data_IF_789946111325
#
_entry.id   IF_789946111325
#
_cell.length_a   1.000
_cell.length_b   1.000
_cell.length_c   1.000
_cell.angle_alpha   90.00
_cell.angle_beta   90.00
_cell.angle_gamma   90.00
#
_symmetry.space_group_name_H-M   'P 1'
#
loop_
_entity.id
_entity.type
_entity.pdbx_description
1 polymer ?
#
# COMPACT_ATOMS: atom_id res chain seq x y z
N UNK A 1 2.59 -28.12 -15.96
CA UNK A 1 1.21 -28.74 -14.78
C UNK A 1 2.18 -30.37 -15.22
N UNK A 2 1.47 -30.94 -13.64
CA UNK A 2 1.38 -32.83 -13.61
C UNK A 2 0.32 -32.73 -14.85
N UNK A 3 0.50 -34.44 -15.16
CA UNK A 3 -0.67 -35.06 -15.72
C UNK A 3 -1.45 -35.46 -14.58
N UNK A 4 -2.77 -35.78 -15.36
CA UNK A 4 -3.82 -36.47 -14.18
C UNK A 4 -3.09 -38.14 -13.79
N UNK A 5 -2.19 -38.51 -14.68
CA UNK A 5 -1.70 -39.92 -14.20
C UNK A 5 -0.43 -40.06 -12.99
N UNK A 6 0.47 -38.65 -13.47
CA UNK A 6 1.62 -38.44 -12.56
C UNK A 6 0.77 -37.88 -11.19
N UNK A 7 -0.82 -36.96 -11.49
CA UNK A 7 -1.31 -36.21 -10.05
C UNK A 7 -2.17 -38.26 -9.26
N UNK A 8 -2.08 -38.91 -9.81
CA UNK A 8 -3.19 -40.49 -9.61
C UNK A 8 -1.57 -40.86 -8.55
N UNK A 9 -0.57 -40.55 -8.96
CA UNK A 9 0.35 -41.97 -8.16
C UNK A 9 1.27 -41.00 -7.73
N UNK A 10 1.21 -39.77 -7.71
CA UNK A 10 1.30 -38.81 -6.37
C UNK A 10 0.68 -39.10 -5.21
N UNK A 11 -0.99 -38.58 -5.47
CA UNK A 11 -1.85 -39.40 -4.92
C UNK A 11 -1.60 -40.38 -3.74
N UNK A 12 -1.46 -41.85 -4.72
CA UNK A 12 -0.97 -42.86 -4.22
C UNK A 12 0.12 -42.92 -3.15
N UNK A 13 0.82 -42.01 -3.31
CA UNK A 13 1.80 -42.22 -2.16
C UNK A 13 2.11 -40.80 -1.50
N UNK A 14 1.42 -39.82 -1.65
CA UNK A 14 1.19 -38.66 -0.36
C UNK A 14 0.21 -38.33 0.28
N UNK A 15 -1.12 -38.79 -0.49
CA UNK A 15 -2.15 -38.73 0.05
C UNK A 15 -3.03 -37.77 -1.14
N UNK A 16 -4.07 -37.25 -1.26
CA UNK A 16 -5.21 -36.19 -1.52
C UNK A 16 -4.70 -34.99 -0.91
N UNK A 17 -4.70 -34.91 0.30
CA UNK A 17 -4.41 -33.92 1.14
C UNK A 17 -2.56 -32.65 0.40
N UNK A 18 -1.66 -34.11 -0.32
CA UNK A 18 -0.45 -33.09 -0.48
C UNK A 18 -1.39 -32.62 -1.95
N UNK A 19 -1.92 -33.56 -2.78
CA UNK A 19 -2.35 -32.95 -3.82
C UNK A 19 -3.18 -32.08 -4.08
N UNK A 20 -4.24 -31.47 -2.97
CA UNK A 20 -4.85 -30.39 -2.63
C UNK A 20 -4.43 -28.85 -2.43
N UNK A 21 -3.42 -29.46 -1.50
CA UNK A 21 -2.40 -28.30 -0.99
C UNK A 21 -1.16 -27.69 -1.69
N UNK A 22 -0.46 -28.70 -2.51
CA UNK A 22 0.62 -28.57 -3.05
C UNK A 22 0.75 -28.54 -4.49
N UNK A 23 -0.01 -28.79 -5.20
CA UNK A 23 -0.08 -29.40 -6.56
C UNK A 23 -1.10 -27.68 -7.16
N UNK A 24 -1.27 -27.71 -8.42
CA UNK A 24 -2.20 -26.88 -9.26
C UNK A 24 -2.74 -28.03 -9.79
N UNK A 25 -4.09 -27.65 -9.93
CA UNK A 25 -5.32 -28.42 -10.07
C UNK A 25 -6.07 -28.17 -11.49
N UNK A 26 -6.83 -28.33 -11.95
CA UNK A 26 -7.77 -27.73 -12.92
C UNK A 26 -9.18 -28.05 -12.66
N UNK A 27 -9.84 -27.42 -12.55
CA UNK A 27 -11.30 -27.74 -12.23
C UNK A 27 -12.11 -29.03 -12.54
N UNK A 28 -11.57 -29.31 -13.87
CA UNK A 28 -11.95 -30.77 -14.19
C UNK A 28 -11.61 -31.84 -13.62
N UNK A 29 -10.09 -31.63 -13.26
CA UNK A 29 -9.68 -32.86 -12.26
C UNK A 29 -10.24 -33.13 -10.78
N UNK A 30 -10.62 -31.54 -10.27
CA UNK A 30 -11.38 -31.37 -9.35
C UNK A 30 -12.71 -31.94 -9.10
N UNK A 31 -13.24 -31.77 -9.84
CA UNK A 31 -14.65 -32.58 -10.12
C UNK A 31 -14.68 -34.06 -10.41
N UNK A 32 -13.40 -34.40 -11.04
CA UNK A 32 -13.33 -36.05 -11.53
C UNK A 32 -13.43 -36.79 -10.32
N UNK A 33 -12.39 -36.11 -9.15
CA UNK A 33 -12.22 -36.54 -7.55
C UNK A 33 -12.53 -35.56 -6.58
N UNK A 34 -14.00 -35.20 -7.08
CA UNK A 34 -14.69 -34.51 -5.52
C UNK A 34 -14.69 -34.98 -4.40
N UNK A 35 -14.39 -36.09 -4.14
CA UNK A 35 -14.98 -37.12 -2.60
C UNK A 35 -13.50 -37.03 -2.28
N UNK A 36 -12.14 -36.55 -2.73
CA UNK A 36 -10.68 -37.14 -2.64
C UNK A 36 -10.14 -35.85 -2.11
N UNK A 37 -10.52 -34.61 -3.12
CA UNK A 37 -9.83 -33.38 -2.38
C UNK A 37 -10.21 -32.95 -1.62
N UNK A 38 -9.34 -31.97 -0.52
CA UNK A 38 -9.72 -31.17 0.40
C UNK A 38 -10.18 -30.14 0.00
N UNK A 39 -11.36 -29.49 0.14
CA UNK A 39 -11.94 -28.71 -0.30
C UNK A 39 -11.52 -27.33 0.57
N UNK A 40 -10.88 -27.31 1.57
CA UNK A 40 -10.87 -26.43 2.32
C UNK A 40 -9.30 -25.82 1.22
N UNK A 41 -7.98 -26.89 1.10
CA UNK A 41 -7.34 -26.41 0.37
C UNK A 41 -7.75 -25.79 -0.92
N UNK A 42 -8.68 -26.39 -2.11
CA UNK A 42 -9.33 -26.17 -3.24
C UNK A 42 -9.28 -24.81 -3.35
N UNK A 43 -10.38 -23.93 -2.06
CA UNK A 43 -10.83 -22.98 -2.48
C UNK A 43 -9.40 -22.04 -2.02
N UNK A 44 -8.73 -22.65 -1.02
CA UNK A 44 -7.37 -21.32 -0.91
C UNK A 44 -6.24 -21.38 -1.74
N UNK A 45 -6.20 -22.22 -2.41
CA UNK A 45 -4.80 -22.20 -3.01
C UNK A 45 -4.94 -22.53 -4.68
N UNK A 46 -6.34 -22.80 -5.30
CA UNK A 46 -6.48 -23.16 -6.67
C UNK A 46 -7.29 -21.46 -7.22
N UNK A 47 -6.94 -21.20 -8.35
CA UNK A 47 -7.66 -20.15 -9.25
C UNK A 47 -9.25 -20.86 -9.54
N UNK A 48 -10.07 -20.55 -9.19
CA UNK A 48 -11.56 -21.79 -9.15
C UNK A 48 -12.18 -19.99 -10.17
N UNK A 49 -13.16 -20.36 -10.95
CA UNK A 49 -13.96 -19.67 -11.67
C UNK A 49 -15.40 -19.36 -11.06
N UNK A 50 -15.96 -18.27 -10.79
CA UNK A 50 -17.21 -18.15 -10.44
C UNK A 50 -18.83 -19.13 -10.44
N UNK A 51 -18.43 -19.56 -11.72
CA UNK A 51 -19.23 -20.95 -12.40
C UNK A 51 -19.22 -22.16 -11.69
N UNK A 52 -17.49 -22.75 -11.30
CA UNK A 52 -17.44 -24.05 -10.75
C UNK A 52 -17.76 -23.74 -8.92
N UNK A 53 -17.17 -22.57 -8.54
CA UNK A 53 -17.71 -22.47 -6.75
C UNK A 53 -19.36 -22.51 -6.67
N UNK A 54 -20.31 -21.97 -7.96
CA UNK A 54 -21.30 -21.98 -7.72
C UNK A 54 -22.02 -23.48 -7.83
N UNK A 55 -21.69 -23.74 -8.90
CA UNK A 55 -22.14 -25.80 -8.90
C UNK A 55 -21.64 -26.48 -7.47
N UNK A 56 -20.07 -25.92 -7.01
CA UNK A 56 -19.78 -26.63 -5.68
C UNK A 56 -19.93 -25.52 -4.52
N UNK A 57 -21.12 -25.37 -4.44
CA UNK A 57 -21.13 -24.00 -3.00
C UNK A 57 -21.97 -24.50 -2.24
N UNK A 58 -21.86 -25.88 -1.68
CA UNK A 58 -21.92 -27.23 -0.78
C UNK A 58 -20.68 -27.52 0.09
N UNK A 59 -19.66 -27.48 -1.20
CA UNK A 59 -18.20 -28.03 -0.89
C UNK A 59 -17.17 -27.63 -0.71
N UNK A 60 -17.68 -26.07 -0.88
CA UNK A 60 -16.32 -24.64 -0.92
C UNK A 60 -16.08 -24.33 0.04
N UNK A 61 -15.37 -24.28 0.77
CA UNK A 61 -15.14 -23.22 2.04
C UNK A 61 -14.78 -21.89 1.55
N UNK A 62 -16.38 -21.48 2.06
CA UNK A 62 -16.69 -19.85 2.01
C UNK A 62 -15.70 -19.06 2.50
N UNK A 63 -15.13 -18.67 3.67
CA UNK A 63 -14.41 -18.35 4.56
C UNK A 63 -12.56 -18.22 3.18
N UNK A 64 -12.66 -19.37 2.58
CA UNK A 64 -11.32 -19.51 1.86
C UNK A 64 -11.64 -18.31 0.60
N UNK A 65 -13.17 -18.85 0.13
CA UNK A 65 -13.17 -18.50 -1.53
C UNK A 65 -13.24 -16.52 -0.82
N UNK A 66 -13.97 -16.18 -0.08
CA UNK A 66 -13.87 -14.52 -0.15
C UNK A 66 -12.65 -14.08 0.50
N UNK A 67 -11.23 -14.65 0.72
CA UNK A 67 -10.23 -14.08 0.91
C UNK A 67 -9.27 -14.53 -0.03
N UNK A 68 -9.46 -15.19 -0.68
CA UNK A 68 -8.44 -15.93 -1.79
C UNK A 68 -8.55 -15.70 -3.23
N UNK A 69 -9.87 -16.06 -3.43
CA UNK A 69 -10.33 -16.07 -5.13
C UNK A 69 -10.70 -14.11 -5.17
N UNK A 70 -10.38 -13.97 -6.63
CA UNK A 70 -11.24 -12.69 -7.00
C UNK A 70 -12.35 -12.89 -7.38
N UNK A 71 -13.18 -12.08 -6.77
CA UNK A 71 -15.30 -12.49 -6.73
C UNK A 71 -15.77 -10.86 -7.50
N UNK A 72 -16.70 -10.90 -8.46
CA UNK A 72 -17.35 -10.25 -8.73
C UNK A 72 -18.55 -9.55 -7.66
N UNK A 73 -18.92 -8.37 -8.04
CA UNK A 73 -20.15 -7.61 -6.99
C UNK A 73 -21.18 -8.25 -7.31
N UNK A 74 -21.16 -8.75 -8.56
CA UNK A 74 -23.01 -9.44 -8.81
C UNK A 74 -22.71 -11.44 -8.15
N UNK A 75 -21.52 -11.47 -8.34
CA UNK A 75 -21.31 -12.94 -7.33
C UNK A 75 -21.53 -12.79 -5.65
N UNK A 76 -20.83 -11.96 -5.21
CA UNK A 76 -20.99 -11.80 -4.07
C UNK A 76 -22.46 -11.09 -3.61
N UNK A 77 -23.04 -10.23 -4.14
CA UNK A 77 -24.74 -10.42 -4.22
C UNK A 77 -25.41 -11.17 -4.06
N UNK A 78 -25.15 -12.09 -5.25
CA UNK A 78 -25.98 -13.91 -5.46
C UNK A 78 -25.64 -14.31 -4.04
N UNK A 79 -24.71 -14.49 -3.60
CA UNK A 79 -23.92 -15.59 -2.67
C UNK A 79 -24.02 -14.34 -0.73
N UNK A 80 -24.82 -13.37 -0.90
CA UNK A 80 -24.52 -12.09 0.32
C UNK A 80 -24.55 -13.29 1.68
N UNK A 81 -25.07 -14.34 1.41
CA UNK A 81 -25.76 -14.99 2.95
C UNK A 81 -23.94 -15.85 3.36
N UNK A 82 -23.57 -16.08 2.04
CA UNK A 82 -22.43 -17.54 2.35
C UNK A 82 -21.25 -17.02 2.47
N UNK A 83 -20.69 -15.94 1.76
CA UNK A 83 -19.59 -15.18 1.88
C UNK A 83 -19.18 -14.42 3.09
N UNK A 84 -18.30 -14.16 3.45
CA UNK A 84 -17.25 -14.04 4.72
C UNK A 84 -17.08 -12.66 4.32
N UNK A 85 -17.94 -11.41 5.29
CA UNK A 85 -17.76 -10.24 4.33
C UNK A 85 -16.86 -9.51 4.86
N UNK A 86 -16.08 -9.80 5.96
CA UNK A 86 -15.22 -9.22 6.73
C UNK A 86 -13.90 -9.34 5.42
N UNK A 87 -13.48 -10.53 5.11
CA UNK A 87 -12.27 -10.97 3.96
C UNK A 87 -13.51 -9.94 2.60
N UNK A 88 -14.92 -9.56 2.38
CA UNK A 88 -15.00 -9.19 1.10
C UNK A 88 -14.49 -7.95 1.08
N UNK A 89 -14.69 -7.32 2.67
CA UNK A 89 -14.36 -5.26 2.25
C UNK A 89 -13.03 -5.37 2.24
N UNK A 90 -11.64 -6.77 2.73
CA UNK A 90 -10.66 -6.33 3.07
C UNK A 90 -10.05 -6.81 1.18
N UNK A 91 -10.05 -7.76 1.12
CA UNK A 91 -9.74 -8.26 -0.19
C UNK A 91 -9.94 -8.02 -1.26
N UNK A 92 -11.40 -8.11 -1.29
CA UNK A 92 -11.86 -7.60 -3.15
C UNK A 92 -11.97 -6.17 -3.59
N UNK A 93 -12.17 -5.56 -4.64
CA UNK A 93 -12.03 -4.15 -4.93
C UNK A 93 -13.45 -4.08 -4.99
N UNK A 94 -14.09 -2.94 -4.47
CA UNK A 94 -15.52 -3.05 -4.14
C UNK A 94 -15.81 -1.42 -4.83
N UNK A 95 -17.05 -1.35 -5.84
CA UNK A 95 -17.38 -0.08 -6.23
C UNK A 95 -18.27 0.54 -4.81
N UNK A 96 -17.68 1.85 -5.02
CA UNK A 96 -18.86 2.93 -4.14
C UNK A 96 -20.36 2.80 -3.89
N UNK A 97 -20.76 2.22 -5.46
CA UNK A 97 -22.26 2.24 -5.25
C UNK A 97 -22.99 0.91 -4.48
N UNK A 98 -21.89 -0.60 -4.72
CA UNK A 98 -22.23 -1.46 -3.77
C UNK A 98 -21.95 -1.98 -2.74
N UNK A 99 -20.52 -0.52 -2.08
CA UNK A 99 -20.14 -0.46 -0.44
C UNK A 99 -21.94 0.46 -0.11
N UNK A 100 -22.65 1.05 -0.36
CA UNK A 100 -23.82 2.00 -0.03
C UNK A 100 -25.12 0.57 0.40
N UNK A 101 -25.57 0.04 -0.96
CA UNK A 101 -26.01 -1.29 -0.89
C UNK A 101 -25.98 -2.32 -0.48
N UNK A 102 -24.25 -1.96 0.85
CA UNK A 102 -24.30 -3.15 1.80
C UNK A 102 -23.49 -3.04 2.68
N UNK A 103 -23.79 -1.08 3.10
CA UNK A 103 -23.41 -0.69 4.02
C UNK A 103 -23.87 -1.33 5.30
N UNK A 104 -24.44 -2.35 6.17
CA UNK A 104 -24.99 -2.74 7.15
C UNK A 104 -23.83 -4.24 7.18
N UNK A 105 -23.52 -4.87 6.20
CA UNK A 105 -23.11 -6.06 6.41
C UNK A 105 -21.07 -6.10 6.04
N UNK A 106 -20.88 -4.71 5.21
CA UNK A 106 -19.42 -4.62 4.82
C UNK A 106 -18.65 -3.99 6.21
N UNK A 107 -17.54 -4.33 6.65
CA UNK A 107 -16.54 -4.08 7.13
C UNK A 107 -15.56 -2.63 7.02
N UNK A 108 -16.63 -1.27 7.91
CA UNK A 108 -16.29 -0.06 7.08
C UNK A 108 -14.52 0.60 7.72
N UNK A 109 -13.89 -0.34 8.62
CA UNK A 109 -12.59 0.32 8.99
C UNK A 109 -11.70 -0.39 7.26
N UNK A 110 -12.00 -2.04 7.13
CA UNK A 110 -11.42 -2.57 6.15
C UNK A 110 -11.63 -1.75 4.71
N UNK A 111 -12.94 -0.91 4.47
CA UNK A 111 -13.41 0.01 3.05
C UNK A 111 -12.87 0.77 3.14
N UNK A 112 -12.51 1.58 4.64
CA UNK A 112 -11.79 2.42 4.95
C UNK A 112 -10.47 2.67 4.67
N UNK A 113 -9.72 1.25 4.65
CA UNK A 113 -7.93 1.03 4.37
C UNK A 113 -7.79 0.52 3.09
N UNK A 114 -8.76 -0.65 2.44
CA UNK A 114 -8.56 -1.18 1.39
C UNK A 114 -8.96 -1.11 -0.16
N UNK A 115 -9.95 0.43 -0.18
CA UNK A 115 -10.67 0.80 -1.53
C UNK A 115 -10.05 2.03 -1.35
N UNK A 116 -10.45 2.38 -2.48
CA UNK A 116 -10.44 3.87 -2.74
C UNK A 116 -11.60 4.05 -3.04
N UNK A 117 -11.45 5.41 -2.34
CA UNK A 117 -12.88 6.14 -1.73
C UNK A 117 -12.58 7.90 -2.49
N UNK A 118 -14.03 7.99 -3.27
CA UNK A 118 -14.19 9.68 -3.64
C UNK A 118 -13.92 10.41 -2.09
N UNK A 119 -13.42 11.74 -2.24
CA UNK A 119 -13.92 12.34 -0.72
C UNK A 119 -15.24 12.77 -0.89
N UNK A 120 -16.33 12.86 -1.65
CA UNK A 120 -18.05 12.97 -1.49
C UNK A 120 -18.45 11.61 -0.98
N UNK A 121 -17.92 10.32 -1.19
CA UNK A 121 -18.42 9.11 -0.56
C UNK A 121 -18.24 9.35 1.10
N UNK A 122 -16.71 9.62 1.13
CA UNK A 122 -16.09 10.05 2.74
C UNK A 122 -17.22 10.92 3.33
N UNK A 123 -17.36 11.88 2.93
CA UNK A 123 -17.97 12.80 3.67
C UNK A 123 -19.67 12.55 4.01
N UNK A 124 -20.29 11.63 2.88
CA UNK A 124 -21.48 11.51 2.83
C UNK A 124 -21.81 9.92 3.88
N UNK A 125 -20.65 9.80 3.96
CA UNK A 125 -20.38 8.20 5.41
C UNK A 125 -19.31 8.78 6.40
N UNK A 126 -19.46 9.99 7.03
CA UNK A 126 -18.39 10.64 7.46
C UNK A 126 -18.46 9.93 9.69
N UNK A 127 -19.66 9.36 9.17
CA UNK A 127 -20.05 8.76 10.96
C UNK A 127 -19.71 7.24 10.91
N UNK A 128 -19.73 6.56 9.89
CA UNK A 128 -19.03 5.30 9.40
C UNK A 128 -17.78 4.82 9.34
N UNK A 129 -17.25 5.85 8.74
CA UNK A 129 -15.72 5.66 8.44
C UNK A 129 -14.77 6.27 9.49
N UNK A 130 -13.49 5.73 10.11
CA UNK A 130 -12.61 5.85 10.95
C UNK A 130 -11.62 6.84 10.35
N UNK A 131 -11.60 8.05 10.64
CA UNK A 131 -11.34 9.45 10.14
C UNK A 131 -9.30 9.46 10.28
N UNK A 132 -9.16 8.30 11.64
CA UNK A 132 -7.35 8.31 11.57
C UNK A 132 -6.94 7.04 10.20
N UNK A 133 -7.93 6.13 10.01
CA UNK A 133 -8.09 5.69 8.60
C UNK A 133 -7.72 6.23 7.28
N UNK A 134 -9.18 7.03 7.45
CA UNK A 134 -8.67 8.01 6.17
C UNK A 134 -7.84 8.77 5.90
N UNK A 135 -7.34 9.38 6.59
CA UNK A 135 -5.73 10.32 7.15
C UNK A 135 -4.69 9.58 6.63
N UNK A 136 -4.59 8.24 7.19
CA UNK A 136 -3.84 7.56 6.62
C UNK A 136 -3.60 6.99 5.35
N UNK A 137 -4.86 6.43 4.87
CA UNK A 137 -4.76 5.52 3.49
C UNK A 137 -5.08 6.40 2.22
N UNK A 138 -6.05 6.93 2.31
CA UNK A 138 -6.77 7.81 1.38
C UNK A 138 -5.96 9.15 1.04
N UNK A 139 -6.31 9.54 -0.11
CA UNK A 139 -5.33 10.33 -0.93
C UNK A 139 -6.33 11.71 -0.72
N UNK A 140 -6.11 13.02 -0.04
CA UNK A 140 -6.97 13.60 0.38
C UNK A 140 -6.58 15.05 -0.31
N UNK A 141 -7.50 15.91 -0.62
CA UNK A 141 -7.38 17.44 -1.16
C UNK A 141 -7.06 18.58 0.33
N UNK A 142 -6.15 19.40 0.03
CA UNK A 142 -5.94 20.08 0.95
C UNK A 142 -7.52 21.29 1.47
N UNK A 143 -8.13 21.15 0.56
CA UNK A 143 -9.45 22.32 0.66
C UNK A 143 -10.54 20.58 1.96
N UNK A 144 -10.61 19.41 1.55
CA UNK A 144 -10.96 18.43 1.98
C UNK A 144 -10.83 17.95 3.33
N UNK A 145 -9.31 18.52 3.89
CA UNK A 145 -8.88 18.40 4.78
C UNK A 145 -9.09 19.47 5.83
N UNK A 146 -9.05 21.05 5.09
CA UNK A 146 -9.23 22.20 5.71
C UNK A 146 -10.96 22.09 6.27
N UNK A 147 -11.69 21.81 5.71
CA UNK A 147 -13.16 21.47 5.84
C UNK A 147 -13.53 20.29 6.78
N UNK A 148 -12.39 19.10 7.07
CA UNK A 148 -12.83 17.66 8.02
C UNK A 148 -11.39 18.28 9.09
N UNK A 149 -10.92 19.49 9.42
CA UNK A 149 -9.81 19.55 10.21
C UNK A 149 -10.05 19.37 11.82
N UNK A 150 -11.17 18.70 12.43
CA UNK A 150 -11.80 18.16 13.53
C UNK A 150 -11.65 16.81 13.69
N UNK A 151 -11.83 16.38 12.67
CA UNK A 151 -12.14 15.06 12.39
C UNK A 151 -10.80 14.46 11.84
N UNK A 152 -9.87 14.67 10.88
CA UNK A 152 -8.57 14.22 10.55
C UNK A 152 -7.74 13.72 11.62
N UNK A 153 -6.70 12.80 11.79
CA UNK A 153 -5.35 12.87 12.55
C UNK A 153 -4.37 13.32 12.38
N UNK A 154 -3.72 14.75 12.24
CA UNK A 154 -2.99 15.55 11.96
C UNK A 154 -1.82 15.10 12.07
N UNK A 155 -1.37 13.76 12.66
CA UNK A 155 0.12 12.96 12.66
C UNK A 155 -0.19 12.33 11.36
N UNK A 156 -1.31 11.92 10.76
CA UNK A 156 -1.15 11.04 9.69
C UNK A 156 -1.31 11.77 8.88
N UNK A 157 -1.87 13.29 8.88
CA UNK A 157 -1.84 13.77 7.54
C UNK A 157 -0.80 14.51 7.30
N UNK A 158 0.28 14.83 8.40
CA UNK A 158 1.51 15.21 8.46
C UNK A 158 2.69 14.55 7.36
N UNK A 159 2.32 12.90 7.81
CA UNK A 159 3.32 11.92 7.25
C UNK A 159 3.01 11.41 6.52
N UNK A 160 1.87 11.34 6.05
CA UNK A 160 1.14 10.74 4.40
C UNK A 160 1.12 11.61 3.70
N UNK A 161 -0.21 12.39 3.84
CA UNK A 161 -0.73 13.44 3.00
C UNK A 161 1.16 14.05 2.01
N UNK A 162 0.16 14.68 1.05
CA UNK A 162 0.94 15.75 0.24
C UNK A 162 0.53 16.84 0.45
N UNK A 163 1.05 17.90 1.03
CA UNK A 163 1.24 18.91 1.83
C UNK A 163 1.66 20.20 1.42
N UNK A 164 0.54 20.96 0.63
CA UNK A 164 1.90 22.51 0.33
C UNK A 164 2.11 23.35 1.41
N UNK A 165 3.43 23.60 0.91
CA UNK A 165 3.80 24.72 1.67
C UNK A 165 2.98 25.57 2.30
N UNK A 166 2.23 26.41 1.67
CA UNK A 166 0.88 27.35 2.31
C UNK A 166 0.19 26.76 3.29
N UNK A 167 -0.38 25.39 2.59
CA UNK A 167 -1.17 24.60 3.49
C UNK A 167 -0.78 24.03 5.03
N UNK A 168 0.90 24.05 4.88
CA UNK A 168 1.72 23.62 6.07
C UNK A 168 1.89 24.86 7.46
N UNK A 169 2.23 26.24 5.98
CA UNK A 169 1.83 27.54 7.33
C UNK A 169 0.56 27.58 7.41
N UNK A 170 -0.57 27.72 7.18
CA UNK A 170 -1.82 27.98 7.68
C UNK A 170 -2.12 27.12 9.10
N UNK A 171 -1.38 26.02 8.74
CA UNK A 171 -2.00 24.64 9.89
C UNK A 171 -0.85 24.84 10.64
N UNK A 172 0.37 25.47 10.68
CA UNK A 172 1.57 25.68 11.55
C UNK A 172 1.22 24.89 13.14
N UNK A 173 0.04 25.23 13.34
CA UNK A 173 -0.25 24.63 14.77
C UNK A 173 -0.92 23.28 15.14
N UNK A 174 -1.49 22.67 14.15
CA UNK A 174 -1.84 21.59 14.00
C UNK A 174 -1.23 20.67 13.24
N UNK A 175 -0.32 20.81 12.43
CA UNK A 175 0.88 19.47 11.29
C UNK A 175 1.50 19.03 12.99
N UNK A 176 2.37 18.49 12.43
CA UNK A 176 3.31 17.21 13.75
C UNK A 176 4.69 18.14 12.91
N UNK A 177 5.43 19.30 12.98
CA UNK A 177 6.40 19.24 12.79
C UNK A 177 7.89 18.05 12.45
N UNK A 178 7.53 17.30 13.42
CA UNK A 178 8.67 16.14 12.75
C UNK A 178 8.30 15.32 11.62
N UNK A 179 7.34 14.74 11.63
CA UNK A 179 6.55 14.15 10.63
C UNK A 179 6.85 15.26 9.13
N UNK A 180 6.53 16.66 8.76
CA UNK A 180 6.89 17.64 8.48
C UNK A 180 8.16 17.22 7.58
N UNK A 181 9.41 17.29 8.64
CA UNK A 181 10.56 17.04 8.39
C UNK A 181 10.96 16.08 7.56
N UNK A 182 10.59 15.57 7.98
CA UNK A 182 10.60 13.51 7.71
C UNK A 182 10.51 13.66 6.21
N UNK A 183 8.98 13.89 5.93
CA UNK A 183 7.77 13.29 4.91
C UNK A 183 7.28 14.13 3.79
N UNK A 184 7.57 15.44 4.18
CA UNK A 184 7.50 16.45 3.02
C UNK A 184 8.49 16.95 2.75
N UNK A 185 7.91 17.27 1.23
CA UNK A 185 9.34 17.75 -0.14
C UNK A 185 9.28 19.24 0.74
N UNK A 186 10.44 19.86 1.06
CA UNK A 186 10.04 21.33 1.39
C UNK A 186 11.45 22.13 1.13
N UNK A 187 10.95 23.31 0.59
CA UNK A 187 12.02 24.13 -0.15
C UNK A 187 12.91 24.51 0.82
N UNK A 188 14.00 25.07 0.78
CA UNK A 188 15.47 25.42 1.69
C UNK A 188 14.63 26.85 2.03
N UNK A 189 14.17 28.12 1.68
CA UNK A 189 13.37 28.85 1.82
C UNK A 189 12.23 29.05 3.17
N UNK A 190 11.55 28.13 2.67
CA UNK A 190 10.55 26.91 3.74
C UNK A 190 11.33 26.69 4.80
N UNK A 191 12.13 26.21 5.32
CA UNK A 191 13.45 25.48 6.32
C UNK A 191 13.49 26.74 6.76
N UNK A 192 13.93 28.10 6.19
CA UNK A 192 14.53 29.24 6.72
C UNK A 192 13.79 29.78 7.76
N UNK A 193 12.39 29.69 7.03
CA UNK A 193 11.55 30.70 7.58
C UNK A 193 10.39 29.80 8.89
N UNK A 194 10.94 28.64 8.68
CA UNK A 194 10.29 27.96 9.99
C UNK A 194 11.52 27.18 10.64
N UNK A 195 12.35 27.56 10.73
CA UNK A 195 14.09 27.45 11.57
C UNK A 195 13.64 26.83 12.84
N UNK A 196 12.72 27.53 13.71
CA UNK A 196 12.47 26.96 15.01
C UNK A 196 11.90 25.93 15.19
N UNK A 197 10.74 25.90 13.90
CA UNK A 197 9.33 24.68 14.10
C UNK A 197 9.53 23.20 13.91
N UNK A 198 10.99 23.21 12.31
CA UNK A 198 11.66 22.17 12.05
C UNK A 198 12.28 21.31 12.23
N UNK A 199 12.38 19.98 12.38
CA UNK A 199 13.49 19.48 13.06
C UNK A 199 14.50 19.06 12.70
N UNK A 200 15.53 19.66 12.51
CA UNK A 200 17.23 19.66 12.03
C UNK A 200 17.90 18.90 11.61
N UNK A 201 17.84 17.50 12.54
CA UNK A 201 18.11 16.18 12.05
C UNK A 201 17.25 15.56 11.27
N UNK A 202 16.13 15.87 11.07
CA UNK A 202 15.03 14.99 10.02
C UNK A 202 15.21 15.93 8.68
N UNK A 203 15.71 17.32 8.58
CA UNK A 203 15.92 18.13 8.01
C UNK A 203 17.34 17.26 6.92
N UNK A 204 18.59 17.11 7.89
CA UNK A 204 19.64 16.88 6.89
C UNK A 204 19.41 15.42 6.62
N UNK A 205 18.52 14.37 7.44
CA UNK A 205 18.89 13.15 6.74
C UNK A 205 17.90 12.92 6.05
N UNK A 206 16.52 13.87 5.54
CA UNK A 206 15.76 13.67 4.44
C UNK A 206 15.49 14.61 3.67
N UNK A 207 16.18 15.98 3.80
CA UNK A 207 15.42 16.89 2.60
C UNK A 207 16.38 16.72 1.84
N UNK A 208 16.30 17.24 0.43
CA UNK A 208 17.77 17.67 -0.39
C UNK A 208 18.28 19.14 -0.36
N UNK A 209 19.16 19.37 -0.14
CA UNK A 209 19.76 20.63 0.60
C UNK A 209 21.55 20.81 -0.15
N UNK A 210 21.10 21.93 -0.60
CA UNK A 210 22.93 23.00 -1.14
C UNK A 210 23.34 22.96 -0.34
N UNK A 211 24.49 22.91 -0.81
CA UNK A 211 25.92 23.07 -0.01
C UNK A 211 25.89 24.10 0.43
N UNK A 212 25.49 25.43 -0.46
CA UNK A 212 25.68 26.71 0.32
C UNK A 212 24.44 27.04 1.81
N UNK A 213 23.28 26.20 1.64
CA UNK A 213 22.37 25.94 2.86
C UNK A 213 23.10 25.27 4.27
N UNK A 214 23.65 24.17 3.80
CA UNK A 214 24.21 23.32 4.95
C UNK A 214 25.47 24.49 4.99
N UNK A 215 26.41 25.31 4.85
CA UNK A 215 27.27 26.22 4.88
C UNK A 215 26.98 26.96 5.81
N UNK A 216 25.59 27.48 5.81
CA UNK A 216 24.82 28.70 6.18
C UNK A 216 24.19 28.44 7.27
N UNK A 217 23.68 27.33 7.83
CA UNK A 217 23.34 26.49 8.76
C UNK A 217 23.94 25.27 9.32
N UNK A 218 25.50 25.49 9.02
CA UNK A 218 26.36 24.93 9.75
C UNK A 218 26.10 24.28 11.56
N UNK A 219 25.62 25.45 12.18
CA UNK A 219 25.46 25.37 13.41
C UNK A 219 24.01 24.53 13.96
N UNK A 220 22.99 24.46 12.84
CA UNK A 220 22.04 23.75 13.17
C UNK A 220 21.78 22.58 12.79
N UNK A 221 22.20 22.29 11.23
CA UNK A 221 22.36 21.62 10.57
C UNK A 221 22.86 19.98 11.19
N UNK A 222 22.96 18.56 11.35
CA UNK A 222 23.25 17.38 11.75
C UNK A 222 23.90 16.76 10.87
N UNK A 223 25.74 17.34 10.91
CA UNK A 223 26.42 16.81 10.30
C UNK A 223 26.36 14.78 10.10
N UNK A 224 26.07 14.64 11.07
CA UNK A 224 26.21 13.15 10.66
C UNK A 224 24.93 12.26 9.55
N UNK A 225 24.02 13.37 9.88
CA UNK A 225 23.26 13.00 8.44
C UNK A 225 23.26 13.35 7.17
N UNK A 226 23.75 14.92 7.30
CA UNK A 226 24.12 15.61 6.05
C UNK A 226 24.96 14.73 5.33
N UNK A 227 26.50 13.83 6.05
CA UNK A 227 27.43 13.28 5.81
C UNK A 227 26.50 11.66 5.30
N UNK A 228 25.74 11.10 5.44
CA UNK A 228 25.47 9.74 4.99
C UNK A 228 24.36 10.06 4.03
N UNK A 229 23.41 11.34 3.91
CA UNK A 229 21.98 11.34 3.46
C UNK A 229 22.29 11.98 2.27
N UNK A 230 23.31 13.37 2.32
CA UNK A 230 23.22 14.24 1.09
C UNK A 230 23.95 13.84 -0.03
N UNK A 231 23.98 14.15 -1.65
CA UNK A 231 24.92 14.06 -2.15
C UNK A 231 25.69 15.13 -2.42
N UNK A 232 27.04 15.28 -1.93
CA UNK A 232 28.14 16.47 -1.41
C UNK A 232 28.86 16.23 -2.43
N UNK A 233 29.68 17.81 -3.06
CA UNK A 233 30.65 17.50 -3.65
C UNK A 233 31.86 17.01 -3.75
N UNK A 234 32.87 16.57 -3.81
CA UNK A 234 34.26 15.92 -3.23
C UNK A 234 35.03 17.08 -2.48
N UNK A 235 34.89 18.45 -2.67
CA UNK A 235 35.35 19.37 -2.27
C UNK A 235 34.39 19.51 -0.89
N UNK A 236 33.40 19.97 -0.76
CA UNK A 236 32.72 19.97 -0.07
C UNK A 236 33.10 18.86 1.25
N UNK A 237 33.13 17.31 0.71
CA UNK A 237 33.65 16.56 1.66
C UNK A 237 34.73 16.73 1.95
N UNK A 238 35.69 17.19 1.86
CA UNK A 238 37.06 17.69 2.26
C UNK A 238 37.32 18.64 2.77
N UNK A 239 36.68 19.83 2.42
CA UNK A 239 36.60 20.46 3.54
C UNK A 239 35.97 20.90 4.14
N UNK A 240 35.04 19.58 5.13
CA UNK A 240 34.71 19.39 6.55
C UNK A 240 34.83 18.58 6.80
N UNK A 241 35.47 17.44 6.24
CA UNK A 241 36.62 15.84 7.09
C UNK A 241 35.11 15.16 7.08
N UNK A 242 34.42 14.64 5.48
CA UNK A 242 32.84 14.28 6.33
C UNK A 242 33.46 13.24 5.78
N UNK A 243 33.78 12.15 6.28
CA UNK A 243 34.94 10.78 6.11
C UNK A 243 33.31 9.99 5.54
N UNK A 244 32.52 9.58 6.42
CA UNK A 244 31.70 8.91 6.15
C UNK A 244 30.62 9.08 4.59
N UNK A 245 30.42 10.42 4.00
CA UNK A 245 30.11 10.65 3.09
C UNK A 245 30.85 9.74 1.82
N UNK A 246 31.87 9.68 1.76
CA UNK A 246 32.66 8.57 1.02
C UNK A 246 32.48 7.04 0.69
N UNK A 247 31.90 6.93 2.41
CA UNK A 247 31.81 5.34 2.02
C UNK A 247 29.65 5.10 1.27
N UNK A 248 29.06 6.16 1.46
CA UNK A 248 27.73 5.67 0.91
C UNK A 248 27.87 5.79 -0.28
N UNK A 249 28.01 4.94 -1.40
CA UNK A 249 27.70 5.77 -2.81
C UNK A 249 26.02 5.01 -3.59
N UNK A 250 25.54 4.33 -2.55
CA UNK A 250 24.16 3.75 -3.36
C UNK A 250 22.73 3.17 -2.11
N UNK A 251 21.65 3.45 -2.60
CA UNK A 251 20.51 2.70 -2.27
C UNK A 251 19.77 3.20 -1.27
N UNK A 252 19.99 4.41 -0.53
CA UNK A 252 18.75 5.17 0.42
C UNK A 252 17.84 6.12 -0.11
N UNK A 253 18.39 6.50 -1.58
CA UNK A 253 17.58 7.67 -1.78
C UNK A 253 16.42 7.16 -2.72
N UNK A 254 16.56 5.78 -3.36
CA UNK A 254 15.80 5.34 -4.23
C UNK A 254 14.52 4.91 -3.63
N UNK A 255 15.21 3.98 -2.79
CA UNK A 255 13.98 3.34 -1.72
C UNK A 255 12.77 4.01 -1.22
N UNK A 256 13.38 5.56 -0.71
CA UNK A 256 12.82 6.71 -0.18
C UNK A 256 11.49 7.66 -0.50
N UNK A 257 11.87 7.53 -1.87
CA UNK A 257 11.03 8.40 -3.03
C UNK A 257 10.24 7.33 -3.13
N UNK A 258 9.99 5.89 -2.76
CA UNK A 258 8.60 5.10 -2.82
C UNK A 258 7.47 5.87 -2.45
N UNK A 259 7.04 6.22 -1.14
CA UNK A 259 5.67 6.94 -1.26
C UNK A 259 5.42 8.44 -1.87
N UNK A 260 6.44 9.20 -2.24
CA UNK A 260 6.76 9.87 -3.06
C UNK A 260 6.34 9.66 -4.70
N UNK A 261 7.37 9.38 -4.74
CA UNK A 261 7.35 8.38 -6.33
C UNK A 261 6.34 7.92 -6.60
N UNK A 262 5.29 7.31 -5.81
CA UNK A 262 3.61 7.02 -6.45
C UNK A 262 2.98 7.81 -6.48
N UNK A 263 3.18 9.24 -5.96
CA UNK A 263 2.17 10.65 -6.09
C UNK A 263 2.73 11.28 -7.18
N UNK A 264 3.72 11.72 -7.40
CA UNK A 264 4.55 11.98 -8.37
C UNK A 264 4.33 11.52 -9.86
N UNK A 265 4.36 10.27 -9.87
CA UNK A 265 3.77 9.27 -11.04
C UNK A 265 2.44 9.46 -11.43
N UNK A 266 1.44 9.25 -10.14
CA UNK A 266 0.32 10.02 -10.84
C UNK A 266 0.05 11.36 -11.18
N UNK A 267 0.68 12.38 -10.25
CA UNK A 267 0.45 13.33 -11.04
C UNK A 267 0.74 14.06 -12.32
N UNK A 268 1.98 13.08 -12.75
CA UNK A 268 2.20 12.89 -14.11
C UNK A 268 2.10 11.60 -15.42
N UNK A 269 1.22 11.06 -14.56
CA UNK A 269 0.82 9.43 -15.70
C UNK A 269 2.01 8.69 -16.07
N UNK A 270 2.48 8.20 -14.96
CA UNK A 270 4.03 7.24 -14.85
C UNK A 270 3.33 5.73 -13.76
N UNK A 271 3.94 4.54 -14.04
CA UNK A 271 2.77 3.13 -13.59
C UNK A 271 4.22 2.63 -12.70
N UNK A 272 3.85 2.63 -11.29
CA UNK A 272 4.68 1.77 -10.67
C UNK A 272 4.32 0.10 -10.56
N UNK A 273 5.99 -0.18 -10.11
CA UNK A 273 6.01 -1.64 -10.08
C UNK A 273 6.72 -1.33 -8.30
N UNK A 274 5.51 -2.29 -6.98
CA UNK A 274 6.20 -2.63 -5.63
C UNK A 274 7.11 -3.85 -5.70
N UNK A 275 8.44 -4.00 -4.66
CA UNK A 275 7.59 -3.48 -3.20
C UNK A 275 8.92 -2.47 -3.12
N UNK A 276 9.02 -1.43 -4.14
CA UNK A 276 9.87 -0.29 -4.27
C UNK A 276 9.44 0.38 -5.55
N UNK A 277 8.97 1.88 -5.37
CA UNK A 277 7.92 2.11 -6.02
C UNK A 277 8.94 3.22 -7.35
N UNK A 278 9.15 2.15 -8.25
CA UNK A 278 9.26 2.04 -9.59
C UNK A 278 8.16 3.10 -10.35
N UNK A 279 8.71 3.96 -11.04
CA UNK A 279 7.60 4.54 -12.56
C UNK A 279 7.35 4.34 -13.82
N UNK A 280 6.42 3.69 -14.61
CA UNK A 280 6.94 3.87 -16.07
C UNK A 280 5.78 3.41 -16.95
N UNK A 281 5.95 3.69 -18.34
CA UNK A 281 4.32 3.55 -18.93
C UNK A 281 4.44 2.32 -19.48
N UNK A 282 3.35 1.97 -19.28
CA UNK A 282 1.92 0.70 -20.09
C UNK A 282 2.56 -1.02 -20.43
N UNK A 283 1.81 -1.55 -20.35
CA UNK A 283 0.66 -2.91 -20.62
C UNK A 283 0.88 -3.87 -20.06
N UNK A 284 -0.78 -4.74 -20.08
CA UNK A 284 -1.00 -5.36 -19.56
C UNK A 284 0.16 -6.91 -19.11
N UNK A 285 0.48 -7.34 -18.36
CA UNK A 285 -0.09 -8.85 -17.74
C UNK A 285 1.68 -9.33 -17.61
N UNK A 286 2.03 -8.76 -15.92
CA UNK A 286 3.39 -9.41 -15.63
C UNK A 286 2.48 -10.01 -13.89
N UNK A 287 2.32 -11.15 -13.40
CA UNK A 287 2.36 -11.57 -11.78
C UNK A 287 2.29 -13.17 -12.50
N UNK A 288 3.17 -13.90 -12.53
CA UNK A 288 3.28 -15.33 -12.62
C UNK A 288 4.16 -15.49 -11.13
N UNK A 289 3.66 -16.56 -10.30
CA UNK A 289 3.94 -16.65 -9.59
C UNK A 289 5.46 -17.23 -9.09
N UNK A 290 6.12 -16.87 -7.76
CA UNK A 290 7.27 -16.67 -7.16
C UNK A 290 7.15 -18.10 -6.96
N UNK A 291 8.09 -19.20 -7.23
CA UNK A 291 7.93 -20.33 -6.73
C UNK A 291 9.01 -20.04 -5.72
N UNK A 292 8.81 -20.81 -4.59
CA UNK A 292 9.09 -21.11 -2.97
C UNK A 292 9.79 -22.54 -3.27
N UNK A 293 11.41 -22.86 -3.77
CA UNK A 293 11.81 -23.73 -3.67
C UNK A 293 12.15 -24.08 -2.13
N UNK A 294 11.55 -25.36 -1.62
CA UNK A 294 12.70 -26.47 -0.71
C UNK A 294 11.29 -27.62 -0.97
#
# INVERSE_FOLDING_TARGET
>A
MKTEKELLQLAKRRGWYYISEYQTLSEECIEKHNKDVYWDYISRFQTLSEEFIEKHSKDVNWYNISKYQTLSEEFIEKHSKDVDWFWVSRCQTLSEEFIEKHSKDVNWDYISECQILSEEFIEKHSKDVKWYIISKYQTLSDEFIEKHSKDVDWDYISRYQILSEEFIEKHSKDVDWYNISEYQILSEEFIEKHSKDVNWFRISEYQTLSEEFIEKHSKDVNWYGISRCQTLSEEFIEKHDLKEAKETKDLQTIARKGKLGKAYAEKYGLETTGDGFFAYRSKKGMFKNREYNI
#
